data_IF_875305022774
#
_entry.id   IF_875305022774
#
_cell.length_a   1.000
_cell.length_b   1.000
_cell.length_c   1.000
_cell.angle_alpha   90.00
_cell.angle_beta   90.00
_cell.angle_gamma   90.00
#
_symmetry.space_group_name_H-M   'P 1'
#
loop_
_entity.id
_entity.type
_entity.pdbx_description
1 polymer ?
#
# COMPACT_ATOMS: atom_id res chain seq x y z
N UNK A 1 -9.09 -10.33 12.74
CA UNK A 1 -8.11 -11.27 13.69
C UNK A 1 -7.45 -9.87 14.44
N UNK A 2 -6.89 -9.74 15.94
CA UNK A 2 -6.07 -8.81 16.19
C UNK A 2 -4.99 -9.24 16.84
N UNK A 3 -3.74 -8.69 16.09
CA UNK A 3 -2.33 -8.93 16.16
C UNK A 3 -1.88 -7.67 18.06
N UNK A 4 -2.31 -6.84 17.35
CA UNK A 4 -2.32 -5.79 18.63
C UNK A 4 -3.11 -5.44 19.49
N UNK A 5 -3.45 -6.62 20.49
CA UNK A 5 -4.19 -6.24 21.58
C UNK A 5 -3.45 -5.07 22.35
N UNK A 6 -3.62 -3.55 21.56
CA UNK A 6 -3.70 -2.34 22.64
C UNK A 6 -4.76 -1.72 22.61
N UNK A 7 -5.39 -0.63 23.23
CA UNK A 7 -6.46 0.23 23.36
C UNK A 7 -5.62 1.96 24.33
N UNK A 8 -5.16 2.44 23.00
CA UNK A 8 -4.54 3.48 23.02
C UNK A 8 -5.69 4.38 24.02
N UNK A 9 -4.50 5.38 24.83
CA UNK A 9 -5.40 6.28 25.61
C UNK A 9 -4.91 7.95 25.26
N UNK A 10 -5.73 9.13 25.75
CA UNK A 10 -5.08 10.07 25.79
C UNK A 10 -3.70 10.09 25.94
N UNK A 11 -3.01 11.01 25.72
CA UNK A 11 -1.85 11.21 26.70
C UNK A 11 -0.68 10.81 25.97
N UNK A 12 0.69 10.42 26.53
CA UNK A 12 2.09 9.94 26.40
C UNK A 12 2.09 8.51 26.23
N UNK A 13 2.59 8.21 24.94
CA UNK A 13 2.38 7.03 24.52
C UNK A 13 3.76 6.25 25.55
N UNK A 14 2.46 5.04 26.01
CA UNK A 14 3.86 4.24 27.36
C UNK A 14 4.95 3.47 26.18
N UNK A 15 5.41 2.89 27.28
CA UNK A 15 6.81 1.41 26.48
C UNK A 15 5.97 0.07 26.37
N UNK A 16 4.67 0.10 26.83
CA UNK A 16 3.72 -0.60 26.76
C UNK A 16 2.90 -0.71 25.29
N UNK A 17 2.67 -0.04 24.72
CA UNK A 17 2.52 0.62 23.10
C UNK A 17 2.99 -0.71 22.67
N UNK A 18 4.96 0.19 22.22
CA UNK A 18 5.61 -0.20 21.86
C UNK A 18 5.88 -1.90 21.85
N UNK A 19 5.72 -2.28 22.57
CA UNK A 19 5.96 -3.49 23.24
C UNK A 19 5.16 -4.76 22.69
N UNK A 20 3.64 -4.12 22.56
CA UNK A 20 2.29 -4.64 22.25
C UNK A 20 2.53 -4.73 20.63
N UNK A 21 3.30 -3.56 20.11
CA UNK A 21 3.54 -3.69 18.53
C UNK A 21 4.49 -4.11 17.77
N UNK A 22 5.66 -4.57 18.69
CA UNK A 22 6.91 -5.31 18.41
C UNK A 22 6.04 -6.80 18.42
N UNK A 23 5.22 -7.66 19.38
CA UNK A 23 5.27 -8.17 19.67
C UNK A 23 4.03 -8.79 18.80
N UNK A 24 3.00 -7.88 18.31
CA UNK A 24 1.93 -7.96 16.98
C UNK A 24 2.63 -8.19 15.87
N UNK A 25 3.88 -7.64 15.53
CA UNK A 25 4.34 -7.64 14.26
C UNK A 25 5.53 -8.76 14.50
N UNK A 26 6.09 -9.70 15.37
CA UNK A 26 6.27 -10.67 15.39
C UNK A 26 5.77 -12.16 15.16
N UNK A 27 4.31 -11.97 16.09
CA UNK A 27 3.26 -12.70 15.56
C UNK A 27 2.63 -12.65 14.49
N UNK A 28 3.10 -11.40 13.14
CA UNK A 28 2.21 -11.86 12.18
C UNK A 28 3.49 -12.63 11.18
N UNK A 29 4.59 -12.36 11.86
CA UNK A 29 5.50 -13.16 11.29
C UNK A 29 5.21 -14.56 10.64
N UNK A 30 4.84 -14.96 12.19
CA UNK A 30 4.37 -16.68 11.72
C UNK A 30 3.34 -17.16 11.26
N UNK A 31 2.34 -15.91 11.08
CA UNK A 31 1.08 -16.39 10.37
C UNK A 31 1.32 -16.61 8.94
N UNK A 32 0.73 -17.83 8.81
CA UNK A 32 1.07 -18.49 7.45
C UNK A 32 0.18 -18.00 6.20
N UNK A 33 -1.01 -17.45 6.69
CA UNK A 33 -2.27 -16.85 6.11
C UNK A 33 -2.30 -14.98 5.79
N UNK A 34 -1.43 -14.70 4.74
CA UNK A 34 -1.40 -13.35 5.09
C UNK A 34 -2.60 -12.14 4.10
N UNK A 35 -3.73 -13.09 3.93
CA UNK A 35 -5.07 -13.04 3.04
C UNK A 35 -5.96 -12.62 4.03
N UNK A 36 -5.66 -12.66 5.04
CA UNK A 36 -6.36 -12.64 6.56
C UNK A 36 -6.30 -11.48 6.48
N UNK A 37 -7.92 -10.98 6.74
CA UNK A 37 -7.89 -9.74 7.04
C UNK A 37 -8.14 -9.12 8.43
N UNK A 38 -7.49 -8.40 8.90
CA UNK A 38 -7.09 -7.48 10.06
C UNK A 38 -8.65 -6.84 10.40
N UNK A 39 -9.23 -6.85 12.33
CA UNK A 39 -10.64 -6.97 12.99
C UNK A 39 -9.97 -5.50 12.74
N UNK A 40 -11.64 -4.81 12.87
CA UNK A 40 -12.01 -3.36 13.36
C UNK A 40 -11.24 -2.88 14.51
N UNK A 41 -11.43 -4.01 15.43
CA UNK A 41 -10.62 -3.64 16.73
C UNK A 41 -9.15 -3.40 17.04
N UNK A 42 -8.39 -3.60 15.58
CA UNK A 42 -6.94 -3.32 15.07
C UNK A 42 -6.85 -1.81 14.89
N UNK A 43 -7.95 -1.12 14.74
CA UNK A 43 -8.02 0.11 14.56
C UNK A 43 -7.41 0.83 15.37
N UNK A 44 -6.46 2.24 15.02
CA UNK A 44 -6.18 3.20 16.31
C UNK A 44 -6.63 3.89 16.60
N UNK A 45 -6.93 3.76 17.72
CA UNK A 45 -8.03 4.74 18.69
C UNK A 45 -9.51 4.64 17.92
N UNK A 46 -10.11 5.45 18.85
CA UNK A 46 -11.71 5.71 18.12
C UNK A 46 -12.02 6.77 16.74
N UNK A 47 -11.86 5.95 15.54
CA UNK A 47 -11.95 6.60 14.15
C UNK A 47 -11.13 6.97 13.17
N UNK A 48 -9.72 5.80 13.68
CA UNK A 48 -9.16 5.59 12.54
C UNK A 48 -9.76 4.31 11.96
N UNK A 49 -9.34 4.09 9.92
CA UNK A 49 -9.52 3.45 9.21
C UNK A 49 -8.61 2.23 9.61
N UNK A 50 -8.91 0.93 9.26
CA UNK A 50 -8.48 -0.11 9.98
C UNK A 50 -7.06 -0.09 8.84
N UNK A 51 -6.80 0.20 8.09
CA UNK A 51 -5.72 0.53 7.26
C UNK A 51 -4.30 1.38 7.73
N UNK A 52 -4.97 2.11 8.87
CA UNK A 52 -3.68 2.89 9.97
C UNK A 52 -3.68 2.07 11.11
N UNK A 53 -3.80 0.78 10.79
CA UNK A 53 -3.75 0.14 12.47
C UNK A 53 -2.60 0.05 12.73
N UNK A 54 -2.83 -0.58 14.08
CA UNK A 54 -1.48 -0.58 14.80
C UNK A 54 -0.26 -1.47 14.33
N UNK A 55 -0.62 -2.56 13.44
CA UNK A 55 0.50 -3.60 12.98
C UNK A 55 0.98 -2.96 11.86
N UNK A 56 0.04 -2.39 10.96
CA UNK A 56 0.34 -1.72 10.05
C UNK A 56 1.72 -0.53 10.18
N UNK A 57 0.91 0.43 11.31
CA UNK A 57 2.30 1.06 11.08
C UNK A 57 3.77 0.45 11.98
N UNK A 58 3.77 -0.97 12.54
CA UNK A 58 4.43 -1.25 13.15
C UNK A 58 5.30 -2.04 11.83
N UNK A 59 4.50 -2.53 11.36
CA UNK A 59 5.77 -3.23 10.00
C UNK A 59 6.36 -2.41 9.16
N UNK A 60 5.86 -1.17 8.76
CA UNK A 60 5.89 -0.10 8.08
C UNK A 60 7.63 0.42 8.76
N UNK A 61 7.14 0.78 10.38
CA UNK A 61 8.49 1.10 11.03
C UNK A 61 9.74 0.32 10.62
N UNK A 62 9.17 -0.98 10.85
CA UNK A 62 10.74 -2.08 11.01
C UNK A 62 11.20 -2.22 8.80
N UNK A 63 9.84 -2.04 8.11
CA UNK A 63 10.54 -2.05 6.94
C UNK A 63 11.40 -0.61 6.34
N UNK A 64 10.87 0.50 6.79
CA UNK A 64 11.64 1.80 6.38
C UNK A 64 12.78 1.51 7.38
N UNK A 65 13.30 0.81 8.10
CA UNK A 65 14.59 1.00 8.93
C UNK A 65 14.15 2.46 9.66
N UNK A 66 13.47 2.82 9.83
CA UNK A 66 12.71 4.12 10.43
C UNK A 66 13.40 4.16 12.06
N UNK A 67 14.07 5.05 12.35
CA UNK A 67 14.86 5.74 13.95
C UNK A 67 13.99 6.20 14.40
N UNK A 68 12.66 6.40 14.28
CA UNK A 68 11.08 6.79 15.03
C UNK A 68 10.21 6.20 15.35
N UNK A 69 10.07 5.98 16.11
CA UNK A 69 9.00 4.97 17.14
C UNK A 69 7.56 5.39 16.34
N UNK A 70 6.79 4.58 16.20
CA UNK A 70 5.26 4.42 15.73
C UNK A 70 4.41 5.53 16.55
N UNK A 71 4.11 6.93 15.87
CA UNK A 71 3.30 7.43 16.98
C UNK A 71 1.82 7.53 17.53
N UNK A 72 1.09 8.10 18.05
CA UNK A 72 -0.21 7.46 17.99
C UNK A 72 -1.65 8.32 17.06
N UNK A 73 -0.94 9.08 15.92
CA UNK A 73 -1.84 9.69 14.98
C UNK A 73 -2.44 9.02 13.89
N UNK A 74 -2.90 9.28 12.59
CA UNK A 74 -3.39 8.49 11.61
C UNK A 74 -2.33 8.06 10.67
N UNK A 75 -1.33 9.26 10.91
CA UNK A 75 0.00 8.99 9.86
C UNK A 75 1.37 8.11 10.64
N UNK A 76 1.90 7.77 9.75
CA UNK A 76 3.53 7.30 9.96
C UNK A 76 4.66 8.21 9.63
N UNK A 77 5.39 8.73 10.28
CA UNK A 77 6.05 9.79 9.93
C UNK A 77 7.43 9.04 9.50
N UNK A 78 8.31 9.69 8.80
CA UNK A 78 9.69 8.63 7.74
C UNK A 78 10.52 10.04 8.47
N UNK A 79 11.66 9.62 8.99
CA UNK A 79 13.05 10.70 8.95
C UNK A 79 14.08 10.26 8.63
N UNK A 80 14.55 10.69 7.48
CA UNK A 80 16.29 11.01 7.38
C UNK A 80 17.03 11.76 7.45
N UNK A 81 18.01 11.77 8.26
CA UNK A 81 18.44 12.83 8.41
C UNK A 81 17.76 14.40 8.89
N UNK A 82 17.88 15.34 8.99
CA UNK A 82 16.64 16.55 9.19
C UNK A 82 15.32 16.39 8.36
N UNK A 83 15.77 15.58 7.46
CA UNK A 83 14.41 15.47 6.52
C UNK A 83 13.35 14.95 7.24
N UNK A 84 12.05 14.98 7.03
CA UNK A 84 10.83 14.81 7.22
C UNK A 84 9.79 14.63 6.36
N UNK A 85 8.92 13.49 6.53
CA UNK A 85 7.78 13.05 5.41
C UNK A 85 6.36 12.59 6.08
N UNK A 86 5.48 12.53 6.39
CA UNK A 86 4.03 11.52 6.82
C UNK A 86 4.21 10.83 5.74
N UNK A 87 3.09 9.68 6.32
CA UNK A 87 2.14 8.96 5.18
C UNK A 87 0.99 8.59 6.18
N UNK A 88 0.01 8.74 4.93
CA UNK A 88 -1.02 8.01 6.11
C UNK A 88 -1.12 6.81 5.07
N UNK A 89 -2.14 6.03 5.65
CA UNK A 89 -2.59 4.68 4.64
C UNK A 89 -3.64 4.35 3.75
N UNK A 90 -3.68 4.16 2.75
CA UNK A 90 -5.43 3.73 1.86
C UNK A 90 -4.86 2.20 1.59
N UNK A 91 -5.92 1.82 0.56
CA UNK A 91 -6.31 0.74 0.31
C UNK A 91 -6.13 0.98 -1.11
N UNK A 92 -5.06 -0.01 -1.71
CA UNK A 92 -4.91 -0.26 -3.28
C UNK A 92 -5.32 -0.78 -4.02
N UNK A 93 -6.63 -1.78 -3.76
CA UNK A 93 -7.52 -2.05 -4.25
C UNK A 93 -9.11 -1.65 -4.14
N UNK A 94 -9.07 -0.08 -3.60
CA UNK A 94 -10.71 0.45 -2.92
C UNK A 94 -11.34 0.77 -3.87
N UNK A 95 -12.66 -0.25 -4.55
CA UNK A 95 -13.00 0.67 -5.14
C UNK A 95 -14.45 0.88 -4.22
N UNK A 96 -14.43 2.05 -3.95
CA UNK A 96 -15.48 2.90 -3.05
C UNK A 96 -17.18 2.60 -3.52
N UNK A 97 -17.63 1.87 -2.98
CA UNK A 97 -19.03 0.75 -3.24
C UNK A 97 -20.10 1.97 -2.86
N UNK A 98 -20.60 2.54 -4.38
CA UNK A 98 -22.02 3.31 -3.83
C UNK A 98 -23.09 2.92 -4.49
N UNK A 99 -23.67 2.21 -3.72
CA UNK A 99 -24.46 1.31 -4.90
C UNK A 99 -24.35 0.12 -5.41
N UNK A 100 -24.14 0.28 -6.80
CA UNK A 100 -23.81 -0.83 -8.08
C UNK A 100 -23.27 -0.13 -8.72
N UNK A 101 -22.32 0.85 -8.50
CA UNK A 101 -21.67 1.37 -9.42
C UNK A 101 -20.32 1.63 -7.94
N UNK A 102 -18.97 1.33 -8.60
CA UNK A 102 -17.93 1.14 -8.42
C UNK A 102 -17.19 2.71 -8.43
N UNK A 103 -16.52 3.50 -7.32
CA UNK A 103 -15.78 4.48 -8.04
C UNK A 103 -15.22 4.75 -9.12
N UNK A 104 -14.03 4.35 -8.78
CA UNK A 104 -12.82 3.49 -9.60
C UNK A 104 -13.64 3.28 -10.68
N UNK A 105 -13.14 3.89 -12.04
CA UNK A 105 -13.53 3.44 -13.47
C UNK A 105 -13.15 2.13 -13.78
N UNK A 106 -12.38 1.26 -13.56
CA UNK A 106 -12.06 0.04 -13.73
C UNK A 106 -12.92 -1.06 -13.18
N UNK A 107 -13.50 -0.43 -12.27
CA UNK A 107 -14.48 -2.09 -11.79
C UNK A 107 -16.13 -1.53 -11.97
N UNK A 108 -16.03 -0.84 -13.13
CA UNK A 108 -17.77 -0.89 -13.25
C UNK A 108 -18.84 -1.79 -14.07
N UNK A 109 -17.99 -2.93 -14.07
CA UNK A 109 -18.84 -4.41 -14.34
C UNK A 109 -18.49 -5.59 -13.42
N UNK A 110 -18.13 -5.45 -12.75
CA UNK A 110 -17.43 -6.24 -11.87
C UNK A 110 -18.73 -7.70 -11.90
N UNK A 111 -18.19 -8.86 -11.85
CA UNK A 111 -19.05 -9.64 -11.54
C UNK A 111 -19.42 -9.88 -10.00
N UNK A 112 -19.85 -11.43 -9.78
CA UNK A 112 -20.45 -11.22 -8.26
C UNK A 112 -19.19 -12.23 -7.94
N UNK A 113 -18.22 -12.94 -8.55
CA UNK A 113 -17.39 -13.85 -7.58
C UNK A 113 -16.01 -12.83 -7.84
N UNK A 114 -15.66 -11.76 -8.60
CA UNK A 114 -14.64 -10.55 -8.43
C UNK A 114 -15.10 -9.97 -7.73
N UNK A 115 -15.86 -9.61 -6.93
CA UNK A 115 -16.72 -8.48 -5.90
C UNK A 115 -16.47 -9.25 -4.55
N UNK A 116 -16.49 -10.80 -4.34
CA UNK A 116 -15.96 -11.64 -3.25
C UNK A 116 -14.68 -11.33 -3.05
N UNK A 117 -13.82 -11.47 -3.81
CA UNK A 117 -12.54 -11.85 -4.30
C UNK A 117 -12.00 -10.59 -3.38
N UNK A 118 -12.74 -8.88 -4.19
CA UNK A 118 -12.27 -8.17 -3.74
C UNK A 118 -12.39 -7.52 -2.27
N UNK A 119 -13.56 -7.85 -1.72
CA UNK A 119 -14.07 -7.90 -0.39
C UNK A 119 -13.10 -8.78 0.92
N UNK A 120 -13.04 -10.05 -0.07
CA UNK A 120 -11.67 -10.59 0.98
C UNK A 120 -10.66 -10.62 1.18
N UNK A 121 -10.20 -9.45 0.63
CA UNK A 121 -8.55 -8.93 0.78
C UNK A 121 -8.56 -7.52 1.29
N UNK A 122 -9.68 -7.04 1.22
CA UNK A 122 -9.93 -5.33 1.73
C UNK A 122 -8.78 -4.95 2.57
N UNK A 123 -9.46 -5.27 4.27
CA UNK A 123 -8.31 -5.25 4.91
C UNK A 123 -7.36 -5.82 5.28
N UNK A 124 -6.29 -6.99 4.50
CA UNK A 124 -5.62 -7.39 4.10
C UNK A 124 -4.17 -6.62 4.60
N UNK A 125 -3.39 -6.73 4.88
CA UNK A 125 -2.26 -6.26 5.26
C UNK A 125 -1.33 -5.72 3.96
N UNK A 126 -1.25 -7.04 3.02
CA UNK A 126 -0.52 -6.47 1.46
C UNK A 126 -1.52 -5.78 0.56
N UNK A 127 -3.23 -5.42 1.44
CA UNK A 127 -3.78 -4.15 0.55
C UNK A 127 -3.61 -2.56 1.30
N UNK A 128 -3.27 -2.66 2.55
CA UNK A 128 -2.75 -1.45 2.82
C UNK A 128 -1.88 -0.80 2.35
N UNK A 129 -1.51 0.35 2.04
CA UNK A 129 -0.30 0.82 1.24
C UNK A 129 -0.29 2.28 2.18
N UNK A 130 0.99 2.65 2.28
CA UNK A 130 1.26 4.15 2.85
C UNK A 130 0.96 5.04 1.59
N UNK A 131 0.77 6.44 1.54
CA UNK A 131 0.35 7.37 0.71
C UNK A 131 1.25 8.66 1.09
N UNK A 132 2.05 8.58 0.49
CA UNK A 132 3.24 10.01 0.91
C UNK A 132 2.27 11.39 1.36
N UNK A 133 2.32 11.84 1.98
CA UNK A 133 2.52 13.28 1.84
C UNK A 133 3.65 14.50 1.83
N UNK A 134 3.66 15.29 0.97
CA UNK A 134 5.33 15.71 0.51
C UNK A 134 5.36 17.31 1.29
N UNK A 135 5.89 17.45 2.18
CA UNK A 135 6.37 18.79 2.44
C UNK A 135 6.47 20.01 2.20
N UNK A 136 5.78 20.83 2.36
CA UNK A 136 5.68 22.52 1.91
C UNK A 136 6.50 23.42 2.61
N UNK A 137 7.08 24.56 2.43
CA UNK A 137 7.67 25.68 2.86
C UNK A 137 6.33 26.03 3.65
N UNK A 138 6.48 26.67 4.72
CA UNK A 138 5.06 26.71 5.88
C UNK A 138 4.89 25.88 6.79
N UNK A 139 5.08 24.51 6.28
CA UNK A 139 4.80 23.06 7.23
C UNK A 139 3.03 22.58 6.78
N UNK A 140 2.60 23.25 5.65
CA UNK A 140 1.77 22.28 5.30
C UNK A 140 1.97 21.69 4.06
N UNK A 141 0.99 20.42 3.74
CA UNK A 141 1.69 18.61 2.76
C UNK A 141 0.95 18.87 1.49
N UNK A 142 1.32 18.13 0.84
CA UNK A 142 1.12 18.17 -0.52
C UNK A 142 0.08 16.34 -0.04
N UNK A 143 -1.42 16.93 -0.02
CA UNK A 143 -2.18 16.59 0.60
C UNK A 143 -2.46 14.74 -0.30
N UNK A 144 -1.74 13.40 0.03
CA UNK A 144 -1.25 12.46 -1.08
C UNK A 144 -3.06 11.73 -1.31
N UNK A 145 -3.92 11.76 0.03
CA UNK A 145 -4.94 11.47 0.06
C UNK A 145 -5.94 11.99 -1.07
N UNK A 146 -6.12 13.74 -0.91
CA UNK A 146 -6.59 14.26 -1.97
C UNK A 146 -6.43 14.37 -2.95
N UNK A 147 -5.13 13.87 -3.50
CA UNK A 147 -4.34 13.64 -4.84
C UNK A 147 -5.00 12.54 -5.52
N UNK A 148 -4.69 11.68 -4.23
CA UNK A 148 -5.21 9.90 -4.92
C UNK A 148 -6.88 10.01 -5.33
N UNK A 149 -7.61 10.74 -4.74
CA UNK A 149 -9.43 11.22 -4.61
C UNK A 149 -9.46 12.29 -5.92
N UNK A 150 -8.53 12.88 -6.01
CA UNK A 150 -8.90 13.31 -7.32
C UNK A 150 -9.02 12.69 -8.62
N UNK A 151 -7.90 11.30 -9.15
CA UNK A 151 -7.55 10.35 -9.24
C UNK A 151 -8.95 9.56 -9.28
N UNK A 152 -10.15 9.68 -9.24
CA UNK A 152 -10.93 8.30 -8.89
C UNK A 152 -10.36 6.84 -8.28
N UNK A 153 -9.38 7.48 -7.09
CA UNK A 153 -8.84 6.24 -6.45
C UNK A 153 -8.28 5.26 -7.25
N UNK A 154 -7.48 5.93 -8.80
CA UNK A 154 -6.84 5.02 -9.52
C UNK A 154 -5.47 4.93 -9.24
N UNK A 155 -4.78 3.91 -8.94
CA UNK A 155 -3.21 3.94 -8.37
C UNK A 155 -2.47 4.15 -9.42
N UNK A 156 -2.68 3.44 -10.43
CA UNK A 156 -1.56 3.70 -12.08
C UNK A 156 -1.82 5.34 -12.27
N UNK A 157 -2.80 5.66 -12.28
CA UNK A 157 -2.20 7.28 -12.72
C UNK A 157 -1.94 7.72 -11.15
N UNK A 158 -2.47 7.70 -9.76
CA UNK A 158 -1.68 8.10 -8.76
C UNK A 158 0.29 7.97 -8.96
N UNK A 159 0.46 6.50 -9.25
CA UNK A 159 1.58 6.22 -9.28
C UNK A 159 2.69 6.49 -10.32
N UNK A 160 2.28 7.19 -11.47
CA UNK A 160 2.79 8.07 -12.65
C UNK A 160 2.77 9.74 -12.20
N UNK A 161 1.59 10.52 -10.90
CA UNK A 161 1.76 11.64 -11.14
C UNK A 161 2.80 11.47 -9.59
N UNK A 162 3.03 10.10 -8.38
CA UNK A 162 4.23 10.21 -8.00
C UNK A 162 5.61 10.18 -8.94
N UNK A 163 5.48 9.21 -9.54
CA UNK A 163 6.76 9.19 -10.64
C UNK A 163 7.29 10.26 -10.61
N UNK A 164 6.47 11.25 -11.58
CA UNK A 164 6.60 12.48 -12.34
C UNK A 164 6.96 13.63 -11.95
N UNK A 165 6.64 13.67 -10.01
CA UNK A 165 7.14 14.45 -9.38
C UNK A 165 7.93 14.17 -8.19
N UNK A 166 8.23 12.76 -8.28
CA UNK A 166 8.72 12.31 -7.06
C UNK A 166 10.14 13.34 -6.49
N UNK A 167 11.13 13.45 -7.28
CA UNK A 167 12.49 14.18 -6.89
C UNK A 167 12.09 15.72 -6.92
N UNK A 168 10.80 16.25 -7.26
CA UNK A 168 10.65 17.67 -6.69
C UNK A 168 9.94 17.78 -5.88
N UNK A 169 8.68 17.04 -5.03
CA UNK A 169 8.33 16.75 -4.05
C UNK A 169 8.88 16.68 -2.54
N UNK A 170 9.41 15.00 -3.01
CA UNK A 170 10.06 14.34 -1.95
C UNK A 170 11.77 15.48 -1.21
N UNK A 171 11.33 15.67 -0.15
CA UNK A 171 12.58 16.64 0.08
C UNK A 171 13.83 15.70 0.35
N UNK A 172 14.10 14.31 0.06
CA UNK A 172 15.36 13.62 0.39
C UNK A 172 14.64 12.17 -1.08
N UNK A 173 15.00 12.87 -2.04
CA UNK A 173 14.71 11.46 -3.00
C UNK A 173 15.75 10.82 -3.19
N UNK A 174 17.02 10.63 -2.65
CA UNK A 174 18.42 9.89 -2.36
C UNK A 174 18.15 8.80 -1.63
N UNK A 175 17.43 9.23 -0.22
CA UNK A 175 17.29 8.48 1.19
C UNK A 175 16.08 7.46 0.64
N UNK A 176 14.94 8.41 0.00
CA UNK A 176 13.68 7.37 -0.11
C UNK A 176 12.87 7.51 -2.03
N UNK A 177 14.09 7.00 -2.95
CA UNK A 177 13.45 7.37 -4.43
C UNK A 177 12.01 6.20 -4.30
N UNK A 178 11.32 6.79 -5.95
CA UNK A 178 10.43 6.25 -6.53
C UNK A 178 10.36 5.02 -6.67
N UNK A 179 11.23 4.62 -6.76
CA UNK A 179 11.51 2.42 -7.25
C UNK A 179 12.07 2.52 -5.62
N UNK A 180 12.72 3.22 -4.51
CA UNK A 180 12.51 2.06 -3.53
C UNK A 180 11.13 2.30 -2.70
N UNK A 181 10.38 3.26 -3.37
CA UNK A 181 9.00 3.38 -2.20
C UNK A 181 8.29 2.44 -2.76
N UNK A 182 8.31 2.14 -4.17
CA UNK A 182 7.52 1.29 -4.97
C UNK A 182 8.39 -0.34 -4.70
N UNK A 183 9.14 -0.67 -4.62
CA UNK A 183 9.74 -1.55 -3.63
C UNK A 183 8.87 -2.45 -2.43
N UNK A 184 9.03 -1.44 -1.23
CA UNK A 184 8.81 -1.45 -0.01
C UNK A 184 7.42 -1.42 -0.12
N UNK A 185 6.41 -0.62 -0.45
CA UNK A 185 4.81 -0.73 -1.15
C UNK A 185 4.22 -2.13 -1.65
N UNK A 186 5.58 -2.97 -2.77
CA UNK A 186 5.50 -3.74 -3.68
C UNK A 186 4.41 -3.57 -4.26
N UNK A 187 4.30 -2.50 -4.96
CA UNK A 187 3.40 -2.05 -6.21
C UNK A 187 4.51 -2.02 -7.58
N UNK A 188 5.44 -2.46 -7.27
CA UNK A 188 6.31 -3.33 -8.79
C UNK A 188 5.15 -3.48 -9.99
N UNK A 189 4.05 -4.32 -10.14
CA UNK A 189 3.21 -4.62 -10.80
C UNK A 189 2.66 -3.48 -11.58
N UNK A 190 3.00 -2.39 -11.22
CA UNK A 190 2.60 -1.25 -12.22
C UNK A 190 3.33 -0.62 -13.23
N UNK A 191 4.88 -1.18 -13.39
CA UNK A 191 5.81 -1.37 -13.98
C UNK A 191 5.44 -2.04 -15.30
N UNK A 192 5.89 -1.32 -16.62
CA UNK A 192 5.13 -1.85 -17.92
C UNK A 192 5.60 -3.51 -17.92
N UNK A 193 7.14 -3.88 -17.68
CA UNK A 193 7.87 -4.92 -17.74
C UNK A 193 7.75 -5.91 -16.98
N UNK A 194 6.85 -5.70 -15.46
CA UNK A 194 6.61 -6.56 -14.81
C UNK A 194 5.29 -6.85 -15.17
N UNK A 195 4.15 -5.81 -15.41
CA UNK A 195 3.30 -6.57 -15.52
C UNK A 195 2.92 -7.42 -16.72
N UNK A 196 3.92 -6.85 -17.74
CA UNK A 196 3.98 -8.20 -18.95
C UNK A 196 4.55 -9.53 -18.83
N UNK A 197 5.00 -9.45 -17.57
CA UNK A 197 6.13 -10.77 -17.14
C UNK A 197 4.52 -11.48 -16.22
N UNK A 198 3.47 -11.04 -15.85
CA UNK A 198 3.07 -11.94 -14.94
C UNK A 198 1.88 -12.61 -16.29
N UNK A 199 1.60 -11.16 -17.35
CA UNK A 199 0.84 -11.56 -18.24
C UNK A 199 1.16 -12.69 -19.03
N UNK A 200 2.60 -12.73 -19.43
CA UNK A 200 3.16 -14.30 -20.61
C UNK A 200 3.07 -15.61 -19.56
N UNK A 201 3.55 -15.41 -17.95
CA UNK A 201 3.44 -16.88 -17.39
C UNK A 201 2.31 -17.50 -16.98
N UNK A 202 1.73 -17.23 -18.36
CA UNK A 202 -0.38 -17.89 -18.37
C UNK A 202 -0.88 -17.51 -16.86
N UNK A 203 -0.49 -16.66 -15.97
CA UNK A 203 -1.70 -16.22 -14.72
C UNK A 203 -2.25 -17.44 -13.61
N UNK A 204 -1.31 -17.98 -13.21
CA UNK A 204 -1.38 -18.13 -12.04
C UNK A 204 -1.00 -17.27 -10.93
N UNK A 205 -1.54 -16.36 -10.49
CA UNK A 205 -0.68 -15.22 -9.39
C UNK A 205 -0.72 -16.14 -7.94
N UNK A 206 -1.18 -17.01 -7.89
CA UNK A 206 -1.06 -18.39 -6.71
C UNK A 206 -0.01 -18.43 -6.69
N UNK A 207 1.12 -18.33 -7.89
CA UNK A 207 2.84 -18.70 -7.55
C UNK A 207 3.71 -17.73 -7.84
N UNK A 208 3.25 -16.50 -6.96
CA UNK A 208 4.11 -15.65 -6.93
C UNK A 208 4.39 -15.33 -5.29
N UNK A 209 6.03 -15.77 -5.77
CA UNK A 209 6.76 -16.39 -4.65
C UNK A 209 7.69 -15.45 -3.79
N UNK A 210 8.01 -15.01 -3.06
CA UNK A 210 9.17 -13.79 -2.54
C UNK A 210 10.44 -13.93 -3.37
N UNK A 211 10.49 -14.81 -4.10
CA UNK A 211 11.67 -14.78 -4.75
C UNK A 211 11.19 -14.32 -6.45
N UNK A 212 9.87 -14.49 -6.66
CA UNK A 212 9.33 -13.54 -7.89
C UNK A 212 9.25 -12.20 -7.71
N UNK A 213 9.30 -12.04 -6.29
CA UNK A 213 9.78 -10.26 -6.10
C UNK A 213 10.88 -9.88 -5.98
N UNK A 214 11.56 -10.72 -5.41
CA UNK A 214 13.24 -10.21 -5.39
C UNK A 214 13.51 -9.88 -7.30
N UNK A 215 13.25 -11.01 -7.98
CA UNK A 215 13.46 -10.82 -9.41
C UNK A 215 12.65 -9.38 -9.76
N UNK A 216 11.33 -9.18 -9.14
CA UNK A 216 10.88 -7.99 -9.89
C UNK A 216 11.52 -6.37 -9.03
N UNK A 217 12.59 -6.68 -8.13
CA UNK A 217 12.94 -5.76 -7.90
C UNK A 217 14.30 -5.45 -8.33
N UNK A 218 15.07 -6.16 -8.52
CA UNK A 218 16.12 -6.32 -9.56
C UNK A 218 16.00 -5.72 -11.28
N UNK A 219 15.08 -5.81 -11.85
CA UNK A 219 14.94 -4.77 -13.21
C UNK A 219 13.69 -3.81 -13.04
N UNK A 220 13.45 -3.24 -12.32
CA UNK A 220 13.13 -2.04 -12.38
C UNK A 220 13.96 -0.74 -11.58
N UNK A 221 13.66 -0.10 -12.96
CA UNK A 221 14.63 1.46 -13.21
C UNK A 221 14.17 2.18 -13.16
N UNK A 222 14.36 3.89 -12.83
CA UNK A 222 14.31 4.84 -13.30
C UNK A 222 13.62 4.96 -13.81
N UNK A 223 13.98 4.85 -15.65
CA UNK A 223 13.99 4.63 -17.21
C UNK A 223 12.64 3.67 -17.18
N UNK A 224 12.59 3.14 -16.49
CA UNK A 224 11.30 1.66 -16.58
C UNK A 224 9.66 2.49 -16.37
N UNK A 225 8.64 2.14 -17.05
CA UNK A 225 7.92 2.62 -17.50
C UNK A 225 6.37 2.14 -16.71
N UNK A 226 5.94 2.98 -16.00
CA UNK A 226 4.27 2.78 -15.85
C UNK A 226 3.14 2.23 -16.54
N UNK A 227 2.62 1.22 -16.38
CA UNK A 227 0.86 1.20 -17.00
C UNK A 227 0.01 2.09 -16.65
N UNK A 228 -0.40 2.50 -17.82
CA UNK A 228 -2.36 3.34 -17.49
C UNK A 228 -2.95 2.22 -17.83
N UNK A 229 -4.14 2.21 -16.91
CA UNK A 229 -5.45 1.15 -17.60
C UNK A 229 -6.25 2.06 -18.68
N UNK A 230 -5.97 3.46 -19.13
CA UNK A 230 -6.80 4.06 -19.74
C UNK A 230 -6.03 4.25 -21.47
N UNK A 231 -4.54 3.48 -21.71
CA UNK A 231 -4.52 2.83 -22.59
C UNK A 231 -5.06 1.76 -22.73
N UNK A 232 -5.27 1.32 -24.39
CA UNK A 232 -6.19 0.43 -25.10
C UNK A 232 -4.89 -1.07 -24.50
N UNK A 233 -3.91 -0.88 -24.83
CA UNK A 233 -2.88 -1.75 -24.48
C UNK A 233 -2.92 -2.78 -22.90
N UNK A 234 -3.34 -1.68 -22.07
CA UNK A 234 -3.73 -2.20 -20.40
C UNK A 234 -4.97 -2.01 -20.30
N UNK A 235 -5.74 -1.86 -21.07
CA UNK A 235 -7.39 -1.85 -21.06
C UNK A 235 -7.99 -2.91 -20.45
N UNK A 236 -8.80 -2.95 -18.82
CA UNK A 236 -9.29 -4.12 -18.28
C UNK A 236 -11.03 -4.21 -19.02
N UNK A 237 -11.36 -3.61 -20.05
CA UNK A 237 -12.51 -4.22 -20.75
C UNK A 237 -12.13 -5.48 -21.78
N UNK A 238 -12.13 -6.29 -21.01
CA UNK A 238 -12.55 -7.48 -21.60
C UNK A 238 -11.29 -8.69 -21.63
N UNK A 239 -10.40 -8.24 -20.53
CA UNK A 239 -9.62 -9.11 -20.55
C UNK A 239 -9.12 -9.81 -19.02
N UNK A 240 -8.97 -11.03 -19.29
CA UNK A 240 -8.88 -11.85 -17.98
C UNK A 240 -7.65 -11.37 -17.25
N UNK A 241 -6.92 -10.37 -17.79
CA UNK A 241 -5.59 -9.19 -16.91
C UNK A 241 -6.52 -8.47 -15.77
N UNK A 242 -7.69 -8.22 -15.97
CA UNK A 242 -8.50 -6.91 -15.12
C UNK A 242 -8.72 -7.69 -13.68
N UNK A 243 -8.84 -9.17 -13.97
CA UNK A 243 -9.05 -9.92 -12.72
C UNK A 243 -7.50 -10.36 -11.35
N UNK A 244 -6.35 -9.58 -12.29
CA UNK A 244 -5.48 -10.06 -11.03
C UNK A 244 -4.75 -9.15 -10.58
N UNK A 245 -5.15 -7.77 -11.34
CA UNK A 245 -4.46 -6.47 -10.37
C UNK A 245 -5.94 -6.25 -9.37
N UNK A 246 -7.17 -6.08 -9.52
CA UNK A 246 -8.36 -6.49 -8.75
C UNK A 246 -8.49 -7.67 -7.93
N UNK A 247 -7.41 -8.43 -7.67
CA UNK A 247 -7.87 -9.74 -6.97
C UNK A 247 -6.67 -10.04 -6.07
N UNK A 248 -5.89 -8.65 -5.68
CA UNK A 248 -4.83 -9.04 -4.99
C UNK A 248 -3.84 -9.05 -5.94
N UNK A 249 -2.45 -8.45 -6.04
CA UNK A 249 -1.20 -8.96 -6.04
C UNK A 249 -1.30 -9.68 -4.60
N UNK A 250 -0.90 -11.13 -4.31
CA UNK A 250 -0.12 -11.71 -3.12
C UNK A 250 0.17 -10.53 -2.09
N UNK A 251 -0.01 -10.06 -1.02
CA UNK A 251 1.00 -9.25 0.10
C UNK A 251 2.06 -10.58 -0.28
N UNK A 252 2.94 -9.71 -0.84
CA UNK A 252 4.32 -10.20 -0.55
C UNK A 252 5.13 -10.32 0.64
N UNK A 253 5.30 -11.20 1.49
CA UNK A 253 5.51 -11.62 2.85
C UNK A 253 6.72 -10.35 2.66
N UNK A 254 6.35 -9.10 3.27
CA UNK A 254 7.64 -8.49 3.42
C UNK A 254 9.03 -9.30 3.88
N UNK A 255 10.07 -9.34 3.29
CA UNK A 255 11.16 -10.12 3.53
C UNK A 255 11.36 -9.24 4.80
N UNK A 256 10.85 -9.26 5.97
CA UNK A 256 11.55 -9.10 7.59
C UNK A 256 13.01 -9.72 7.51
#
# INVERSE_FOLDING_TARGET
MSYVDYKAQKGTIPQKYYRAVDEGVEEFKKEQNVYKPISGDESRNNGCDVEASYLCHGIWTKVMKNSEKPMTGSYFKWKSGEVEMIFHFDIMNNPSIKGKKYSCGLFKELDAELGENVKAIYHTIGNMTPIPWFPLAGGSYIDGQKLHKSLDERWDLYLQVLKSNWKKWNPDPNGLSFERYMILTCQQVYYEEIYEDISKEGANTKNITVDTIRRWNDRITPDSKLISFSDPKYSLQGTTQSRYLTGGVPPVRFSM
#
